data_IF_769243994803
#
_entry.id   IF_769243994803
#
_cell.length_a   1.000
_cell.length_b   1.000
_cell.length_c   1.000
_cell.angle_alpha   90.00
_cell.angle_beta   90.00
_cell.angle_gamma   90.00
#
_symmetry.space_group_name_H-M   'P 1'
#
loop_
_entity.id
_entity.type
_entity.pdbx_description
1 polymer ?
#
# COMPACT_ATOMS: atom_id res chain seq x y z
N UNK A 1 -19.48 -9.27 -16.50
CA UNK A 1 -20.35 -7.93 -17.30
C UNK A 1 -19.53 -7.09 -17.18
N UNK A 2 -19.22 -6.27 -18.31
CA UNK A 2 -18.91 -5.27 -18.36
C UNK A 2 -18.78 -3.81 -17.98
N UNK A 3 -18.24 -3.31 -17.34
CA UNK A 3 -18.56 -2.15 -16.37
C UNK A 3 -18.34 -1.11 -17.19
N UNK A 4 -19.35 -0.03 -18.23
CA UNK A 4 -19.05 0.87 -19.60
C UNK A 4 -18.98 2.06 -18.65
N UNK A 5 -19.88 2.58 -17.45
CA UNK A 5 -19.86 3.45 -16.63
C UNK A 5 -18.26 3.85 -16.14
N UNK A 6 -17.80 3.08 -15.87
CA UNK A 6 -16.33 2.95 -15.43
C UNK A 6 -15.35 3.62 -16.81
N UNK A 7 -15.41 3.11 -17.52
CA UNK A 7 -14.50 3.60 -18.64
C UNK A 7 -14.70 4.82 -19.26
N UNK A 8 -16.22 4.89 -19.43
CA UNK A 8 -16.61 6.26 -19.77
C UNK A 8 -16.12 7.67 -18.81
N UNK A 9 -16.18 7.57 -18.01
CA UNK A 9 -15.94 8.25 -16.56
C UNK A 9 -14.59 8.92 -16.70
N UNK A 10 -13.70 7.72 -16.27
CA UNK A 10 -12.43 7.66 -16.54
C UNK A 10 -11.96 8.54 -17.86
N UNK A 11 -12.18 7.86 -19.01
CA UNK A 11 -11.93 8.81 -20.38
C UNK A 11 -11.66 9.88 -20.79
N UNK A 12 -12.66 10.44 -20.03
CA UNK A 12 -13.24 11.48 -20.34
C UNK A 12 -12.30 12.54 -19.20
N UNK A 13 -11.60 11.91 -18.05
CA UNK A 13 -11.03 12.69 -17.24
C UNK A 13 -9.51 12.62 -17.31
N UNK A 14 -8.70 12.08 -18.18
CA UNK A 14 -7.33 11.72 -18.12
C UNK A 14 -6.93 13.33 -18.71
N UNK A 15 -7.49 13.93 -19.80
CA UNK A 15 -6.84 15.21 -20.52
C UNK A 15 -6.46 15.94 -18.85
N UNK A 16 -7.59 16.11 -18.22
CA UNK A 16 -7.60 17.19 -17.30
C UNK A 16 -6.69 16.64 -15.96
N UNK A 17 -6.75 15.45 -15.73
CA UNK A 17 -6.10 14.68 -14.76
C UNK A 17 -4.46 14.91 -14.82
N UNK A 18 -4.16 14.41 -16.34
CA UNK A 18 -2.26 14.42 -16.77
C UNK A 18 -1.88 15.99 -16.77
N UNK A 19 -2.61 17.09 -16.81
CA UNK A 19 -2.26 18.28 -16.55
C UNK A 19 -2.44 18.69 -15.18
N UNK A 20 -2.91 18.25 -14.37
CA UNK A 20 -2.94 18.66 -12.86
C UNK A 20 -2.43 18.02 -11.96
N UNK A 21 -2.26 16.67 -12.61
CA UNK A 21 -1.05 15.77 -11.19
C UNK A 21 -0.66 14.76 -12.13
N UNK A 22 0.01 14.36 -12.50
CA UNK A 22 0.59 13.26 -13.73
C UNK A 22 1.05 11.90 -12.89
N UNK A 23 1.27 11.74 -11.61
CA UNK A 23 1.03 10.41 -11.28
C UNK A 23 -0.20 10.02 -10.45
N UNK A 24 -1.11 10.63 -10.12
CA UNK A 24 -2.55 10.64 -9.72
C UNK A 24 -3.03 10.03 -11.00
N UNK A 25 -2.74 10.79 -12.31
CA UNK A 25 -3.29 10.94 -13.49
C UNK A 25 -2.76 9.00 -13.90
N UNK A 26 -1.31 8.80 -13.96
CA UNK A 26 -0.89 7.79 -14.09
C UNK A 26 -1.66 6.53 -13.47
N UNK A 27 -1.52 6.57 -12.77
CA UNK A 27 -2.37 5.18 -11.40
C UNK A 27 -3.63 4.91 -12.12
N UNK A 28 -4.54 6.01 -12.07
CA UNK A 28 -6.16 5.72 -12.97
C UNK A 28 -5.82 4.97 -13.95
N UNK A 29 -5.04 5.60 -15.02
CA UNK A 29 -4.88 5.07 -16.37
C UNK A 29 -4.49 3.54 -16.72
N UNK A 30 -3.65 3.32 -15.47
CA UNK A 30 -3.42 1.50 -15.77
C UNK A 30 -4.02 1.59 -14.89
N UNK A 31 -4.76 1.44 -13.64
CA UNK A 31 -6.40 0.73 -13.10
C UNK A 31 -7.12 0.75 -14.81
N UNK A 32 -7.40 1.72 -15.32
CA UNK A 32 -8.38 1.14 -16.58
C UNK A 32 -7.69 0.48 -17.83
N UNK A 33 -6.54 0.89 -17.97
CA UNK A 33 -5.98 -0.42 -18.65
C UNK A 33 -6.28 -2.20 -18.49
N UNK A 34 -5.41 -2.28 -16.54
CA UNK A 34 -5.91 -3.47 -16.50
C UNK A 34 -6.80 -4.02 -16.00
N UNK A 35 -7.98 -3.66 -16.42
CA UNK A 35 -9.75 -3.58 -16.04
C UNK A 35 -9.52 -3.96 -17.77
N UNK A 36 -9.57 -3.17 -18.33
CA UNK A 36 -9.49 -3.73 -20.13
C UNK A 36 -8.97 -4.89 -20.70
N UNK A 37 -7.99 -4.70 -19.68
CA UNK A 37 -6.83 -6.52 -20.17
C UNK A 37 -7.86 -7.77 -19.30
N UNK A 38 -8.72 -7.63 -18.25
CA UNK A 38 -9.40 -8.51 -17.69
C UNK A 38 -10.20 -8.61 -18.38
N UNK A 39 -11.53 -7.68 -18.64
CA UNK A 39 -12.51 -7.60 -19.51
C UNK A 39 -12.01 -8.48 -20.70
N UNK A 40 -11.42 -7.89 -21.83
CA UNK A 40 -10.74 -8.81 -22.97
C UNK A 40 -10.30 -9.98 -23.02
N UNK A 41 -9.49 -10.49 -21.97
CA UNK A 41 -9.98 -11.71 -21.70
C UNK A 41 -10.99 -12.69 -21.05
N UNK A 42 -11.78 -12.15 -20.26
CA UNK A 42 -13.12 -12.23 -20.22
C UNK A 42 -14.27 -12.49 -20.96
N UNK A 43 -14.15 -11.52 -22.29
CA UNK A 43 -14.63 -11.54 -23.70
C UNK A 43 -14.51 -13.19 -24.35
N UNK A 44 -13.22 -12.79 -24.74
CA UNK A 44 -12.27 -14.20 -25.54
C UNK A 44 -12.11 -15.38 -24.91
N UNK A 45 -12.52 -15.74 -23.79
CA UNK A 45 -12.28 -17.14 -22.98
C UNK A 45 -13.26 -17.53 -21.99
N UNK A 46 -14.30 -16.45 -21.64
CA UNK A 46 -14.72 -16.80 -20.40
C UNK A 46 -16.75 -16.72 -20.84
N UNK A 47 -16.83 -15.44 -21.69
CA UNK A 47 -17.85 -15.36 -21.93
C UNK A 47 -18.81 -16.11 -23.02
N UNK A 48 -19.81 -16.44 -22.86
CA UNK A 48 -20.85 -17.26 -24.07
C UNK A 48 -21.16 -16.01 -24.60
N UNK A 49 -21.34 -16.70 -26.09
CA UNK A 49 -21.86 -15.82 -27.04
C UNK A 49 -23.20 -14.99 -27.25
N UNK A 50 -23.83 -15.32 -26.35
CA UNK A 50 -24.88 -14.63 -25.92
C UNK A 50 -24.95 -13.66 -24.75
N UNK A 51 -23.96 -13.58 -24.00
CA UNK A 51 -23.35 -12.56 -23.21
C UNK A 51 -22.48 -11.34 -24.15
N UNK A 52 -22.01 -11.60 -24.91
CA UNK A 52 -21.37 -10.54 -25.43
C UNK A 52 -22.20 -9.55 -26.28
N UNK A 53 -22.72 -8.72 -26.00
CA UNK A 53 -23.11 -7.71 -27.00
C UNK A 53 -21.75 -6.80 -28.07
N UNK A 54 -22.19 -6.41 -29.18
CA UNK A 54 -21.47 -5.84 -30.27
C UNK A 54 -21.23 -4.56 -29.60
N UNK A 55 -21.87 -4.19 -28.68
CA UNK A 55 -21.63 -2.65 -27.69
C UNK A 55 -20.25 -2.96 -26.89
N UNK A 56 -20.09 -3.83 -26.28
CA UNK A 56 -19.27 -4.39 -25.07
C UNK A 56 -17.96 -4.54 -26.08
N UNK A 57 -18.05 -5.00 -27.43
CA UNK A 57 -16.92 -5.36 -28.06
C UNK A 57 -16.05 -3.94 -28.76
N UNK A 58 -17.19 -2.99 -29.10
CA UNK A 58 -17.17 -1.65 -29.30
C UNK A 58 -16.54 -0.99 -28.86
N UNK A 59 -17.07 -0.91 -27.00
CA UNK A 59 -16.45 0.28 -26.11
C UNK A 59 -14.89 -0.39 -26.06
N UNK A 60 -14.82 -1.90 -25.74
CA UNK A 60 -13.56 -1.92 -25.25
C UNK A 60 -12.39 -1.85 -26.43
N UNK A 61 -13.02 -1.77 -28.01
CA UNK A 61 -12.23 -1.52 -28.84
C UNK A 61 -11.61 -0.14 -28.60
N UNK A 62 -12.82 0.99 -28.78
CA UNK A 62 -12.37 2.54 -28.59
C UNK A 62 -11.25 2.67 -27.31
N UNK A 63 -11.65 2.18 -26.20
CA UNK A 63 -11.37 2.11 -24.76
C UNK A 63 -9.84 1.71 -25.02
N UNK A 64 -9.27 0.49 -25.94
CA UNK A 64 -7.81 0.37 -26.32
C UNK A 64 -7.16 1.29 -27.24
N UNK A 65 -7.56 1.93 -28.45
CA UNK A 65 -7.59 2.92 -29.44
C UNK A 65 -6.95 3.95 -28.41
N UNK A 66 -7.99 5.02 -27.57
CA UNK A 66 -7.45 5.87 -26.72
C UNK A 66 -6.24 5.60 -25.79
N UNK A 67 -6.42 4.51 -25.06
CA UNK A 67 -4.77 4.28 -24.44
C UNK A 67 -3.78 4.43 -25.03
N UNK A 68 -4.22 3.67 -26.02
CA UNK A 68 -2.63 3.54 -27.49
C UNK A 68 -2.39 5.34 -27.73
N UNK A 69 -3.25 5.97 -28.03
CA UNK A 69 -3.36 7.08 -28.33
C UNK A 69 -2.03 8.02 -26.98
N UNK A 70 -2.72 7.59 -25.40
CA UNK A 70 -2.23 8.29 -24.47
C UNK A 70 -0.74 7.89 -24.49
N UNK A 71 -0.81 6.65 -24.72
CA UNK A 71 1.08 5.92 -24.64
C UNK A 71 1.97 6.12 -25.60
N UNK A 72 1.33 6.80 -26.55
CA UNK A 72 2.59 6.98 -27.56
C UNK A 72 2.79 8.73 -27.53
N UNK A 73 1.93 9.51 -26.62
CA UNK A 73 1.78 11.08 -26.39
C UNK A 73 2.54 11.10 -25.26
N UNK A 74 2.22 10.12 -23.84
CA UNK A 74 2.98 10.56 -22.44
C UNK A 74 4.00 9.41 -22.29
N UNK A 75 3.89 8.15 -23.03
CA UNK A 75 4.93 7.11 -23.08
C UNK A 75 4.85 6.05 -21.66
N UNK A 76 3.66 5.94 -21.38
CA UNK A 76 3.80 5.23 -20.44
C UNK A 76 3.60 3.82 -20.24
N UNK A 77 4.20 3.58 -21.56
CA UNK A 77 4.67 1.81 -21.47
C UNK A 77 3.65 0.84 -21.42
N UNK A 78 2.76 0.39 -21.48
CA UNK A 78 1.28 -0.05 -21.13
C UNK A 78 2.04 -1.79 -21.72
N UNK A 79 2.38 -1.61 -22.97
CA UNK A 79 2.84 -2.90 -23.67
C UNK A 79 4.15 -3.62 -23.16
N UNK A 80 4.69 -3.02 -22.49
CA UNK A 80 6.10 -3.46 -21.85
C UNK A 80 5.22 -3.62 -20.73
N UNK A 81 4.61 -3.16 -19.79
CA UNK A 81 3.84 -3.53 -18.86
C UNK A 81 3.11 -4.90 -18.69
N UNK A 82 2.38 -4.79 -19.34
CA UNK A 82 1.72 -5.89 -19.71
C UNK A 82 2.21 -7.33 -20.00
N UNK A 83 3.56 -7.11 -21.12
CA UNK A 83 4.21 -7.98 -21.34
C UNK A 83 4.98 -8.95 -19.74
N UNK A 84 5.61 -8.11 -18.84
CA UNK A 84 5.91 -8.25 -17.86
C UNK A 84 5.00 -8.84 -16.83
N UNK A 85 3.76 -8.56 -16.60
CA UNK A 85 2.61 -9.07 -16.32
C UNK A 85 2.12 -10.61 -16.38
N UNK A 86 2.25 -10.58 -17.82
CA UNK A 86 2.30 -11.77 -18.89
C UNK A 86 3.41 -12.93 -18.43
N UNK A 87 4.54 -12.31 -18.47
CA UNK A 87 6.16 -13.03 -18.58
C UNK A 87 5.87 -13.70 -16.77
N UNK A 88 5.60 -12.42 -15.87
CA UNK A 88 5.74 -12.80 -14.41
C UNK A 88 4.42 -14.17 -13.97
N UNK A 89 3.14 -14.08 -14.48
CA UNK A 89 2.43 -15.15 -14.74
C UNK A 89 2.51 -16.26 -14.99
N UNK A 90 3.27 -16.23 -16.42
CA UNK A 90 3.52 -17.23 -16.78
C UNK A 90 5.03 -18.45 -15.87
N UNK A 91 5.92 -17.56 -15.29
CA UNK A 91 6.93 -17.67 -14.52
C UNK A 91 5.85 -18.13 -12.82
N UNK A 92 4.78 -17.89 -12.47
CA UNK A 92 4.43 -18.19 -11.67
C UNK A 92 4.13 -19.24 -11.96
N UNK A 93 3.77 -20.17 -12.72
CA UNK A 93 3.58 -21.52 -13.17
C UNK A 93 4.92 -22.48 -12.83
N UNK A 94 6.30 -21.77 -12.36
CA UNK A 94 7.93 -22.49 -12.31
C UNK A 94 8.09 -21.19 -11.75
N UNK A 95 8.32 -21.32 -10.15
CA UNK A 95 8.60 -20.12 -9.22
C UNK A 95 9.63 -19.61 -9.32
N UNK A 96 9.70 -18.76 -9.86
CA UNK A 96 11.46 -17.34 -9.30
C UNK A 96 10.85 -15.87 -9.72
N UNK A 97 11.11 -15.41 -9.05
CA UNK A 97 11.30 -14.02 -9.63
C UNK A 97 12.75 -13.30 -9.12
N UNK A 98 13.26 -13.11 -10.54
CA UNK A 98 14.32 -11.77 -10.47
C UNK A 98 13.89 -10.59 -11.48
N UNK A 99 13.80 -9.30 -10.68
CA UNK A 99 14.32 -8.23 -10.71
C UNK A 99 14.86 -7.78 -11.98
N UNK A 100 14.01 -6.81 -12.45
CA UNK A 100 14.19 -5.72 -13.32
C UNK A 100 12.85 -5.00 -13.89
N UNK A 101 12.29 -4.23 -13.67
CA UNK A 101 11.57 -3.31 -14.46
C UNK A 101 10.35 -2.71 -13.56
N UNK A 102 10.83 -1.48 -12.97
CA UNK A 102 9.84 -0.62 -12.09
C UNK A 102 8.65 0.03 -13.15
N UNK A 103 7.61 0.14 -13.14
CA UNK A 103 6.78 1.27 -13.07
C UNK A 103 5.82 0.67 -11.76
N UNK A 104 6.69 1.73 -10.78
CA UNK A 104 5.70 2.13 -9.47
C UNK A 104 3.88 2.22 -9.86
N UNK A 105 3.23 1.59 -9.19
CA UNK A 105 2.14 1.47 -9.25
C UNK A 105 1.30 1.09 -7.48
N UNK A 106 1.25 2.03 -6.95
CA UNK A 106 0.40 1.81 -6.03
C UNK A 106 -1.12 1.92 -6.28
N UNK A 107 -1.82 1.12 -6.45
CA UNK A 107 -3.46 0.79 -6.48
C UNK A 107 -4.30 1.18 -5.01
N UNK A 108 -4.47 2.33 -4.74
CA UNK A 108 -5.54 2.65 -4.20
C UNK A 108 -6.96 2.91 -4.76
N UNK A 109 -7.93 2.02 -4.00
CA UNK A 109 -9.49 2.23 -4.43
C UNK A 109 -9.79 2.90 -3.62
N UNK A 110 -9.82 3.99 -3.94
CA UNK A 110 -11.44 5.16 -3.09
C UNK A 110 -11.69 6.42 -4.06
N UNK A 111 -12.58 6.23 -4.93
CA UNK A 111 -13.48 7.40 -5.55
C UNK A 111 -14.69 6.90 -5.68
N UNK A 112 -15.44 7.07 -4.36
CA UNK A 112 -16.78 7.62 -4.01
C UNK A 112 -16.77 8.32 -2.70
N UNK A 113 -17.23 9.52 -2.74
CA UNK A 113 -18.39 10.20 -2.96
C UNK A 113 -17.88 11.80 -3.10
N UNK A 114 -18.60 12.48 -3.95
CA UNK A 114 -18.64 13.61 -4.35
C UNK A 114 -19.66 14.40 -3.02
N UNK A 115 -18.88 15.47 -2.27
CA UNK A 115 -19.95 15.80 -1.04
C UNK A 115 -19.73 17.31 -1.26
N UNK A 116 -20.88 18.30 -1.99
CA UNK A 116 -20.73 19.78 -1.87
C UNK A 116 -20.18 20.85 -0.71
N UNK A 117 -19.41 21.73 -0.89
CA UNK A 117 -19.87 22.78 -0.16
C UNK A 117 -21.13 23.20 1.05
N UNK A 118 -20.49 23.05 2.32
CA UNK A 118 -21.13 23.94 3.05
C UNK A 118 -20.49 23.57 4.67
N UNK A 119 -20.80 25.19 4.70
CA UNK A 119 -19.74 25.74 6.23
C UNK A 119 -20.05 24.86 7.53
N UNK A 120 -18.95 25.00 8.32
CA UNK A 120 -19.59 24.92 10.01
C UNK A 120 -20.06 25.05 11.04
N UNK A 121 -21.21 24.55 11.60
CA UNK A 121 -21.75 25.07 13.23
C UNK A 121 -21.25 24.12 14.40
N UNK A 122 -20.27 24.48 15.55
CA UNK A 122 -20.48 24.25 16.88
C UNK A 122 -19.88 22.44 17.46
N UNK A 123 -18.99 22.57 17.92
CA UNK A 123 -18.45 21.93 19.13
C UNK A 123 -18.84 22.22 20.06
N UNK A 124 -19.77 21.56 20.93
CA UNK A 124 -20.04 21.49 22.41
C UNK A 124 -19.21 20.27 23.29
N UNK A 125 -18.36 20.76 23.71
CA UNK A 125 -17.34 20.00 25.13
C UNK A 125 -18.44 19.63 26.32
N UNK A 126 -18.39 18.87 26.45
CA UNK A 126 -18.94 18.02 27.73
C UNK A 126 -18.30 17.34 28.82
N UNK A 127 -17.16 17.53 29.63
CA UNK A 127 -16.26 16.44 30.71
C UNK A 127 -17.14 16.10 31.86
N UNK A 128 -16.70 14.97 32.09
CA UNK A 128 -16.82 14.35 33.43
C UNK A 128 -16.47 12.95 33.47
N UNK A 129 -15.32 12.45 33.77
CA UNK A 129 -14.33 12.05 35.40
C UNK A 129 -15.54 11.28 35.60
N UNK A 130 -14.76 9.96 35.96
CA UNK A 130 -14.72 9.35 37.43
C UNK A 130 -13.57 7.87 37.17
N UNK A 131 -12.82 8.33 38.39
CA UNK A 131 -11.66 7.60 38.87
C UNK A 131 -12.27 6.26 40.14
N UNK A 132 -11.16 4.99 39.98
CA UNK A 132 -10.77 4.43 40.82
C UNK A 132 -11.80 3.09 41.26
N UNK A 133 -11.18 1.98 40.92
CA UNK A 133 -10.98 0.71 41.74
C UNK A 133 -12.06 -0.13 42.47
N UNK A 134 -11.87 -1.56 42.09
CA UNK A 134 -11.66 -3.22 42.75
C UNK A 134 -13.21 -3.24 43.17
N UNK A 135 -13.55 -4.32 42.68
CA UNK A 135 -13.98 -5.49 42.87
C UNK A 135 -14.48 -6.22 42.08
N UNK A 136 -13.16 -7.87 42.68
CA UNK A 136 -13.45 -9.39 42.37
C UNK A 136 -14.84 -10.19 42.51
N UNK A 137 -15.53 -10.38 42.15
CA UNK A 137 -16.56 -11.24 42.59
C UNK A 137 -16.62 -12.32 40.96
N UNK A 138 -16.37 -13.44 41.83
CA UNK A 138 -16.25 -14.50 40.59
C UNK A 138 -18.15 -14.64 39.99
N UNK A 139 -18.26 -14.58 38.91
CA UNK A 139 -19.23 -15.04 38.08
C UNK A 139 -18.60 -16.04 37.06
N UNK A 140 -19.01 -17.04 36.92
CA UNK A 140 -18.82 -18.03 36.17
C UNK A 140 -19.05 -17.42 34.39
N UNK A 141 -17.78 -17.02 33.84
CA UNK A 141 -17.80 -17.07 32.42
C UNK A 141 -17.84 -18.54 32.08
N UNK A 142 -18.85 -18.94 31.07
CA UNK A 142 -18.88 -19.69 30.52
C UNK A 142 -17.93 -19.31 29.28
N UNK A 143 -17.25 -20.65 29.14
CA UNK A 143 -16.03 -20.86 27.97
C UNK A 143 -16.48 -20.43 26.87
N UNK A 144 -17.09 -19.09 26.31
CA UNK A 144 -16.84 -18.52 25.01
C UNK A 144 -15.76 -17.83 24.30
N UNK A 145 -15.30 -19.05 23.29
CA UNK A 145 -14.22 -18.57 22.48
C UNK A 145 -12.73 -17.78 22.81
N UNK A 146 -11.85 -18.94 22.39
CA UNK A 146 -10.68 -18.49 22.21
C UNK A 146 -10.16 -18.20 21.19
N UNK A 147 -10.99 -17.81 20.32
CA UNK A 147 -10.73 -16.29 19.05
C UNK A 147 -9.99 -14.98 19.57
N UNK A 148 -10.42 -14.52 20.64
CA UNK A 148 -10.04 -13.15 20.99
C UNK A 148 -8.58 -13.00 20.98
N UNK A 149 -7.40 -13.91 21.66
CA UNK A 149 -6.28 -13.69 22.04
C UNK A 149 -5.63 -14.27 20.77
N UNK A 150 -6.07 -14.79 19.34
CA UNK A 150 -5.45 -15.11 18.07
C UNK A 150 -5.02 -14.05 17.33
N UNK A 151 -5.82 -13.11 17.82
CA UNK A 151 -5.47 -11.72 16.55
C UNK A 151 -4.59 -11.04 16.87
N UNK A 152 -4.44 -10.88 18.24
CA UNK A 152 -3.77 -9.55 18.56
C UNK A 152 -2.10 -10.29 18.63
N UNK A 153 -1.76 -11.25 18.85
CA UNK A 153 -0.66 -12.25 18.69
C UNK A 153 -0.63 -12.41 17.14
N UNK A 154 -1.78 -12.32 16.85
CA UNK A 154 -1.55 -12.59 15.21
C UNK A 154 -0.84 -11.37 14.37
N UNK A 155 -1.43 -10.49 15.13
CA UNK A 155 -1.30 -8.84 14.37
C UNK A 155 0.08 -8.24 14.98
N UNK A 156 0.76 -9.39 16.33
CA UNK A 156 2.33 -8.90 16.78
C UNK A 156 3.64 -9.49 15.99
N UNK A 157 2.58 -10.72 15.46
CA UNK A 157 3.59 -11.41 14.39
C UNK A 157 3.67 -11.23 13.08
N UNK A 158 3.06 -9.88 12.50
CA UNK A 158 2.99 -9.42 11.20
C UNK A 158 3.77 -8.01 10.86
N UNK A 159 4.18 -7.88 12.33
CA UNK A 159 4.87 -6.67 12.75
C UNK A 159 6.16 -7.01 12.99
N UNK A 160 6.18 -8.23 13.51
CA UNK A 160 7.35 -9.08 13.98
C UNK A 160 8.41 -9.58 12.30
N UNK A 161 7.55 -10.22 11.64
CA UNK A 161 7.88 -10.71 10.81
C UNK A 161 8.82 -9.45 9.39
N UNK A 162 7.94 -8.28 9.56
CA UNK A 162 8.44 -7.62 8.55
C UNK A 162 9.63 -6.82 9.81
N UNK A 163 9.51 -6.27 10.58
CA UNK A 163 10.85 -6.30 11.22
C UNK A 163 11.64 -6.86 11.57
N UNK A 164 12.29 -7.91 11.43
CA UNK A 164 12.68 -9.37 10.87
C UNK A 164 13.70 -9.06 9.88
N UNK A 165 12.71 -9.14 8.51
CA UNK A 165 13.31 -9.01 7.06
C UNK A 165 13.73 -8.11 6.90
N UNK A 166 13.17 -6.27 7.67
CA UNK A 166 13.67 -5.33 7.54
C UNK A 166 15.42 -5.53 8.07
N UNK A 167 15.62 -6.08 9.23
CA UNK A 167 16.80 -5.84 9.71
C UNK A 167 17.91 -7.17 9.28
N UNK A 168 17.21 -7.99 8.26
CA UNK A 168 18.57 -8.76 7.13
C UNK A 168 18.71 -7.90 5.60
N UNK A 169 17.92 -7.09 5.25
CA UNK A 169 17.88 -5.93 4.24
C UNK A 169 18.89 -5.11 4.54
N UNK A 170 18.51 -4.60 5.81
CA UNK A 170 19.10 -3.18 6.28
C UNK A 170 19.89 -3.64 7.78
N UNK A 171 21.17 -4.34 7.49
CA UNK A 171 21.48 -5.20 8.19
C UNK A 171 21.83 -4.03 9.64
N UNK A 172 21.90 -4.31 11.01
CA UNK A 172 21.78 -3.93 12.47
C UNK A 172 23.37 -3.39 12.01
N UNK A 173 24.85 -4.05 11.29
CA UNK A 173 26.02 -3.76 11.44
C UNK A 173 26.02 -2.35 10.24
N UNK A 174 25.35 -2.36 9.53
CA UNK A 174 25.22 -1.17 8.40
C UNK A 174 24.31 0.08 8.92
N UNK A 175 23.66 0.17 10.04
CA UNK A 175 23.07 1.05 10.84
C UNK A 175 23.79 1.38 11.68
N UNK A 176 24.19 0.63 12.61
CA UNK A 176 25.33 1.20 13.12
C UNK A 176 26.82 1.65 12.88
N UNK A 177 26.78 1.70 11.94
CA UNK A 177 27.72 2.97 10.97
C UNK A 177 26.98 4.08 10.64
N UNK A 178 26.05 4.49 10.60
CA UNK A 178 24.84 5.69 10.84
C UNK A 178 24.94 5.82 11.88
N UNK A 179 24.59 5.23 13.04
CA UNK A 179 24.62 5.45 14.27
C UNK A 179 25.19 4.34 15.43
N UNK A 180 26.47 4.90 15.61
CA UNK A 180 27.32 3.71 16.20
C UNK A 180 26.83 4.15 17.90
N UNK A 181 26.32 4.90 18.27
CA UNK A 181 25.86 5.31 19.88
C UNK A 181 23.54 4.37 20.07
N UNK A 182 23.28 3.59 18.82
CA UNK A 182 22.20 3.47 18.99
C UNK A 182 22.03 1.69 18.96
N UNK A 183 21.07 1.73 20.23
CA UNK A 183 20.94 0.10 20.51
C UNK A 183 19.90 -0.33 19.53
N UNK A 184 20.13 -1.49 19.71
CA UNK A 184 19.40 -2.39 18.16
C UNK A 184 17.71 -1.96 18.24
N UNK A 185 17.39 -2.25 19.97
CA UNK A 185 15.63 -1.84 19.74
C UNK A 185 15.35 -0.29 19.46
N UNK A 186 16.21 0.42 19.84
CA UNK A 186 15.69 2.00 19.20
C UNK A 186 15.98 1.59 17.67
N UNK A 187 16.88 1.18 17.18
CA UNK A 187 17.25 1.14 15.73
C UNK A 187 16.11 0.26 14.82
N UNK A 188 15.39 -0.61 15.61
CA UNK A 188 14.20 -1.82 14.98
C UNK A 188 13.17 -0.63 15.35
N UNK A 189 12.44 0.23 16.48
CA UNK A 189 11.37 0.25 16.68
C UNK A 189 11.17 2.02 16.48
N UNK A 190 12.27 2.78 16.17
CA UNK A 190 12.51 4.45 16.48
C UNK A 190 13.02 4.87 15.10
N UNK A 191 13.29 3.56 14.38
CA UNK A 191 14.56 4.10 13.38
C UNK A 191 13.06 3.18 11.85
N UNK A 192 13.60 1.80 11.96
CA UNK A 192 13.20 1.27 10.71
C UNK A 192 11.82 1.01 10.83
N UNK A 193 10.75 1.32 12.05
CA UNK A 193 9.35 0.76 11.78
C UNK A 193 8.87 2.33 11.43
N UNK A 194 9.26 3.65 11.25
CA UNK A 194 9.00 4.64 11.05
C UNK A 194 8.96 4.88 9.56
N UNK A 195 10.00 4.49 8.78
CA UNK A 195 10.33 4.09 7.42
C UNK A 195 9.45 3.09 7.40
N UNK A 196 9.50 2.11 7.46
CA UNK A 196 8.69 1.35 7.10
C UNK A 196 7.09 1.35 6.90
N UNK A 197 6.52 2.22 7.86
CA UNK A 197 5.54 2.91 7.86
C UNK A 197 5.00 4.20 7.05
N UNK A 198 6.20 4.56 6.36
CA UNK A 198 5.85 6.08 5.97
C UNK A 198 4.93 6.07 4.95
N UNK A 199 5.00 5.28 4.15
CA UNK A 199 3.89 5.06 3.04
C UNK A 199 2.42 4.77 3.41
N UNK A 200 2.14 4.18 4.32
CA UNK A 200 0.83 4.81 5.20
C UNK A 200 0.21 5.74 5.62
N UNK A 201 1.32 6.27 5.90
CA UNK A 201 1.45 7.76 6.69
C UNK A 201 1.51 9.05 5.83
N UNK A 202 1.48 8.27 4.34
CA UNK A 202 1.57 9.76 3.33
C UNK A 202 2.87 10.30 4.15
N UNK A 203 3.80 10.25 4.64
CA UNK A 203 5.18 10.81 5.27
C UNK A 203 5.91 11.52 4.00
N UNK A 204 5.80 12.79 3.63
CA UNK A 204 7.00 13.36 2.76
C UNK A 204 8.11 13.13 3.69
N UNK A 205 9.41 12.49 2.71
CA UNK A 205 10.73 12.18 3.03
C UNK A 205 11.22 13.19 3.94
N UNK A 206 10.76 14.65 3.87
CA UNK A 206 10.82 15.79 4.86
C UNK A 206 10.53 15.75 6.22
N UNK A 207 9.62 14.73 6.59
CA UNK A 207 8.25 14.64 7.38
C UNK A 207 8.79 13.51 8.44
N UNK A 208 9.56 12.57 7.63
CA UNK A 208 10.44 11.79 8.15
C UNK A 208 11.52 11.99 8.73
N UNK A 209 12.23 12.62 7.87
CA UNK A 209 13.37 12.84 8.50
C UNK A 209 13.67 13.65 9.39
N UNK A 210 12.38 14.71 9.46
CA UNK A 210 12.31 15.31 10.99
C UNK A 210 11.34 14.58 12.06
N UNK A 211 11.02 13.75 11.98
CA UNK A 211 10.40 12.92 13.35
C UNK A 211 11.62 11.72 13.43
N UNK A 212 12.52 11.38 12.65
CA UNK A 212 13.60 10.64 12.65
C UNK A 212 14.45 11.44 13.56
N UNK A 213 14.58 12.48 13.39
CA UNK A 213 15.66 14.18 14.26
C UNK A 213 15.28 14.12 15.90
N UNK A 214 13.79 13.56 15.97
CA UNK A 214 13.06 14.19 16.99
C UNK A 214 13.22 12.69 18.06
N UNK A 215 13.09 11.54 17.56
CA UNK A 215 13.63 10.40 18.11
C UNK A 215 14.94 10.44 18.22
N UNK A 216 16.05 10.57 17.65
CA UNK A 216 16.94 10.61 18.25
C UNK A 216 17.66 11.87 19.46
N UNK A 217 16.96 13.15 19.33
CA UNK A 217 16.96 13.78 20.34
C UNK A 217 16.00 13.72 21.64
N UNK A 218 15.25 12.69 21.31
CA UNK A 218 14.40 12.42 22.76
C UNK A 218 15.17 11.24 23.22
N UNK A 219 16.34 10.71 23.25
CA UNK A 219 17.26 9.71 23.83
C UNK A 219 18.61 10.66 23.84
N UNK A 220 18.67 11.84 24.19
CA UNK A 220 20.15 12.20 23.88
C UNK A 220 21.13 12.29 22.84
N UNK A 221 20.57 11.54 21.69
CA UNK A 221 21.50 11.09 20.98
C UNK A 221 21.70 12.48 19.27
N UNK A 222 22.57 12.83 19.42
CA UNK A 222 22.85 14.39 18.49
C UNK A 222 23.00 13.47 16.66
N UNK A 223 22.48 13.82 16.04
CA UNK A 223 22.55 13.20 14.52
C UNK A 223 22.75 14.64 13.24
N UNK A 224 23.20 14.50 12.80
CA UNK A 224 23.78 15.44 11.54
C UNK A 224 21.95 15.43 10.69
N UNK A 225 21.45 16.17 10.34
CA UNK A 225 20.33 16.03 9.21
C UNK A 225 20.71 15.80 8.12
N UNK A 226 21.70 16.34 7.60
CA UNK A 226 22.38 15.77 6.16
C UNK A 226 22.38 14.24 6.17
N UNK A 227 23.42 13.65 7.48
CA UNK A 227 23.30 12.22 7.29
C UNK A 227 22.11 11.53 7.58
N UNK A 228 21.11 12.01 8.27
CA UNK A 228 19.13 11.50 8.46
C UNK A 228 18.97 11.11 6.91
N UNK A 229 19.02 12.34 6.05
CA UNK A 229 18.11 12.37 4.85
C UNK A 229 19.03 11.86 3.73
N UNK A 230 20.30 11.15 3.75
CA UNK A 230 21.11 10.27 3.29
C UNK A 230 20.68 8.83 3.46
N UNK A 231 20.39 8.59 4.75
CA UNK A 231 20.43 7.28 5.93
C UNK A 231 18.51 7.01 4.86
N UNK A 232 18.03 8.09 5.15
CA UNK A 232 15.93 7.76 4.45
C UNK A 232 16.16 7.29 3.12
N UNK A 233 17.21 8.00 2.30
CA UNK A 233 17.01 7.66 0.60
C UNK A 233 18.05 6.45 0.55
N UNK A 234 18.86 5.93 1.22
CA UNK A 234 19.07 4.76 1.59
C UNK A 234 18.57 3.69 1.62
N UNK A 235 17.71 3.96 2.86
CA UNK A 235 16.44 2.85 3.71
C UNK A 235 15.80 2.66 2.87
N UNK A 236 14.81 3.67 2.64
CA UNK A 236 13.85 3.48 1.50
C UNK A 236 14.38 2.75 0.44
N UNK A 237 15.06 2.62 -0.37
CA UNK A 237 15.25 1.85 -1.25
C UNK A 237 16.02 0.34 -0.90
N UNK A 238 16.06 0.22 0.31
CA UNK A 238 16.83 -0.86 1.22
C UNK A 238 15.29 -1.86 1.45
N UNK A 239 14.10 -1.55 1.89
CA UNK A 239 13.35 -1.63 2.44
C UNK A 239 11.96 -1.73 1.76
N UNK A 240 11.76 -1.15 0.36
CA UNK A 240 10.75 -1.27 -0.60
C UNK A 240 9.79 -2.32 -0.16
N UNK A 241 10.87 -3.29 0.18
CA UNK A 241 9.73 -4.71 0.47
C UNK A 241 8.94 -5.15 1.69
N UNK A 242 9.59 -4.32 2.32
CA UNK A 242 9.11 -4.62 3.79
C UNK A 242 7.66 -3.74 3.85
N UNK A 243 8.47 -2.35 3.19
CA UNK A 243 7.80 -0.95 3.63
C UNK A 243 5.87 -1.82 2.45
N UNK A 244 5.80 -2.13 1.51
CA UNK A 244 5.24 -2.46 0.51
C UNK A 244 4.15 -3.71 1.24
N UNK A 245 5.18 -4.86 2.46
CA UNK A 245 4.67 -5.87 2.77
C UNK A 245 3.84 -5.21 3.85
N UNK A 246 3.94 -3.80 4.32
CA UNK A 246 3.09 -3.20 5.71
C UNK A 246 1.81 -2.85 5.03
N UNK A 247 2.10 -2.18 3.71
CA UNK A 247 0.73 -1.25 3.18
C UNK A 247 -0.25 -2.31 2.84
N UNK A 248 0.22 -3.59 2.49
CA UNK A 248 -0.66 -4.88 1.59
C UNK A 248 -1.02 -5.38 2.94
N UNK A 249 -0.48 -5.23 4.08
CA UNK A 249 -1.28 -6.09 5.83
C UNK A 249 -2.28 -4.99 6.18
N UNK A 250 -1.69 -3.81 5.98
CA UNK A 250 -2.67 -2.75 6.29
C UNK A 250 -3.87 -2.87 5.62
N UNK A 251 -4.09 -2.91 4.00
CA UNK A 251 -5.01 -2.66 3.27
C UNK A 251 -5.90 -4.17 3.58
N UNK A 252 -5.18 -4.59 3.66
CA UNK A 252 -6.15 -6.36 3.78
C UNK A 252 -6.35 -6.58 5.54
N UNK A 253 -6.02 -6.17 6.79
CA UNK A 253 -6.65 -5.70 7.50
C UNK A 253 -7.91 -4.40 7.40
N UNK A 254 -7.99 -3.60 6.94
CA UNK A 254 -8.55 -2.61 6.91
C UNK A 254 -9.98 -3.34 5.54
N UNK A 255 -9.82 -4.07 5.09
CA UNK A 255 -10.51 -4.99 3.83
C UNK A 255 -11.66 -5.95 4.87
N UNK A 256 -10.83 -6.21 6.27
CA UNK A 256 -11.58 -7.28 7.06
C UNK A 256 -11.15 -8.49 6.56
N UNK A 257 -9.49 -8.39 6.58
CA UNK A 257 -9.04 -9.61 6.18
C UNK A 257 -8.64 -10.32 7.89
N UNK A 258 -8.58 -12.05 7.91
CA UNK A 258 -8.38 -12.20 9.36
C UNK A 258 -6.37 -11.97 9.41
N UNK A 259 -5.85 -11.79 10.82
CA UNK A 259 -4.37 -11.66 10.60
C UNK A 259 -3.87 -12.82 10.57
N UNK A 260 -4.29 -13.46 10.70
CA UNK A 260 -3.42 -15.24 10.45
C UNK A 260 -3.34 -15.29 8.51
N UNK A 261 -4.43 -14.85 7.85
CA UNK A 261 -4.17 -14.47 6.08
C UNK A 261 -3.23 -13.82 5.92
N UNK A 262 -3.51 -12.31 6.43
CA UNK A 262 -2.51 -11.40 6.35
C UNK A 262 -1.42 -11.55 6.52
N UNK A 263 -0.47 -12.41 7.88
CA UNK A 263 0.75 -12.72 8.21
C UNK A 263 1.14 -14.20 7.08
N UNK A 264 -0.28 -15.26 6.91
CA UNK A 264 0.91 -16.00 5.80
C UNK A 264 1.15 -14.86 4.25
N UNK A 265 0.28 -14.08 4.16
CA UNK A 265 0.24 -13.65 3.10
C UNK A 265 1.91 -12.25 3.00
N UNK A 266 2.11 -11.71 4.15
CA UNK A 266 3.13 -11.05 4.45
C UNK A 266 4.60 -12.01 4.33
N UNK A 267 4.76 -13.11 5.03
CA UNK A 267 5.88 -13.83 5.14
C UNK A 267 6.18 -14.78 3.71
N UNK A 268 4.76 -14.18 2.48
CA UNK A 268 5.01 -14.73 1.05
C UNK A 268 5.60 -13.67 0.42
N UNK A 269 5.49 -12.48 0.64
CA UNK A 269 6.43 -11.43 0.34
C UNK A 269 7.69 -10.82 0.59
N UNK A 270 7.70 -11.38 1.98
CA UNK A 270 9.62 -11.18 2.49
C UNK A 270 10.46 -12.40 2.22
#
# INVERSE_FOLDING_TARGET
MIDKNFYLENMTAFDMMIESDRPAAEKVIFKVYCILQRDKYWLSNVATPEEITEEDTELLAETEAELTELDEQYNFRFANFHQLVMNELKAGQEFSVPETLEPTFEMEDDLTENEAYGEPESVDYDEEDFNETEAIEDEEWEEEDDDIHNDEYELNQIISCILTSAKQSLSIAQLQQYFPEAGEEFLSHEVLMPIITANVGEKTHEELVELLAENFELHDMEVDPDTLYHFVETAEICLEKEMMAFDIATDSLNSGMSAGRVLATVKALL
#
